data_IF_855409935196
#
_entry.id   IF_855409935196
#
_cell.length_a   1.000
_cell.length_b   1.000
_cell.length_c   1.000
_cell.angle_alpha   90.00
_cell.angle_beta   90.00
_cell.angle_gamma   90.00
#
_symmetry.space_group_name_H-M   'P 1'
#
loop_
_entity.id
_entity.type
_entity.pdbx_description
1 polymer ?
#
# COMPACT_ATOMS: atom_id res chain seq x y z
N UNK A 1 -82.72 -53.44 -2.40
CA UNK A 1 -82.30 -52.76 -3.35
C UNK A 1 -81.33 -52.04 -2.73
N UNK A 2 -79.83 -52.38 -3.67
CA UNK A 2 -78.69 -52.21 -2.93
C UNK A 2 -77.95 -50.58 -3.41
N UNK A 3 -77.69 -49.83 -2.46
CA UNK A 3 -77.01 -48.67 -3.09
C UNK A 3 -75.79 -48.25 -2.61
N UNK A 4 -74.78 -48.52 -3.51
CA UNK A 4 -73.31 -48.65 -3.00
C UNK A 4 -72.97 -47.55 -3.06
N UNK A 5 -72.42 -46.63 -2.17
CA UNK A 5 -71.95 -45.18 -2.27
C UNK A 5 -70.55 -45.34 -2.48
N UNK A 6 -70.12 -45.16 -3.33
CA UNK A 6 -68.77 -44.95 -4.03
C UNK A 6 -67.79 -43.53 -3.08
N UNK A 7 -66.52 -44.11 -2.23
CA UNK A 7 -65.52 -42.80 -1.35
C UNK A 7 -64.73 -43.08 -2.90
N UNK A 8 -64.95 -41.21 -3.40
CA UNK A 8 -63.48 -41.00 -3.84
C UNK A 8 -62.62 -40.25 -3.11
N UNK A 9 -61.47 -40.96 -2.98
CA UNK A 9 -60.39 -40.82 -2.58
C UNK A 9 -59.41 -39.77 -2.96
N UNK A 10 -59.28 -38.59 -2.74
CA UNK A 10 -58.76 -37.50 -3.42
C UNK A 10 -57.36 -37.65 -2.74
N UNK A 11 -56.63 -38.25 -3.35
CA UNK A 11 -54.90 -37.61 -2.75
C UNK A 11 -54.08 -36.30 -3.63
N UNK A 12 -53.75 -35.63 -2.32
CA UNK A 12 -53.80 -34.47 -2.01
C UNK A 12 -51.67 -34.90 -2.87
N UNK A 13 -51.37 -34.34 -3.83
CA UNK A 13 -49.68 -34.89 -3.85
C UNK A 13 -49.42 -33.60 -3.46
N UNK A 14 -49.03 -33.38 -2.26
CA UNK A 14 -47.97 -32.19 -2.04
C UNK A 14 -46.59 -31.99 -2.80
N UNK A 15 -46.36 -31.44 -4.02
CA UNK A 15 -45.34 -30.80 -4.59
C UNK A 15 -43.96 -30.27 -3.22
N UNK A 16 -43.07 -31.10 -2.96
CA UNK A 16 -42.13 -30.35 -2.19
C UNK A 16 -40.97 -29.83 -2.90
N UNK A 17 -41.58 -28.43 -3.48
CA UNK A 17 -40.35 -28.06 -4.54
C UNK A 17 -39.18 -27.65 -3.18
N UNK A 18 -38.35 -28.39 -2.69
CA UNK A 18 -37.17 -28.30 -2.16
C UNK A 18 -36.19 -27.53 -3.26
N UNK A 19 -36.62 -26.01 -2.49
CA UNK A 19 -35.41 -25.13 -3.75
C UNK A 19 -33.80 -25.42 -3.13
N UNK A 20 -33.50 -26.46 -3.67
CA UNK A 20 -32.12 -26.28 -3.83
C UNK A 20 -31.44 -25.02 -3.52
N UNK A 21 -31.05 -25.18 -2.54
CA UNK A 21 -29.95 -23.73 -2.05
C UNK A 21 -28.76 -24.25 -3.00
N UNK A 22 -28.89 -23.20 -3.73
CA UNK A 22 -27.16 -23.23 -4.20
C UNK A 22 -26.23 -23.40 -3.32
N UNK A 23 -25.71 -23.74 -3.08
CA UNK A 23 -24.35 -23.71 -2.25
C UNK A 23 -23.36 -22.58 -2.77
N UNK A 24 -23.32 -21.51 -2.10
CA UNK A 24 -22.68 -20.29 -2.48
C UNK A 24 -21.39 -21.05 -3.02
N UNK A 25 -20.68 -20.93 -4.06
CA UNK A 25 -19.33 -21.15 -4.20
C UNK A 25 -18.43 -20.64 -3.37
N UNK A 26 -17.56 -21.66 -2.74
CA UNK A 26 -16.62 -21.25 -1.62
C UNK A 26 -15.41 -19.75 -2.16
N UNK A 27 -15.35 -18.89 -1.67
CA UNK A 27 -14.58 -17.94 -2.53
C UNK A 27 -13.15 -18.66 -2.59
N UNK A 28 -12.91 -18.47 -3.73
CA UNK A 28 -11.35 -18.81 -4.20
C UNK A 28 -10.20 -18.59 -3.68
N UNK A 29 -9.24 -19.83 -3.81
CA UNK A 29 -8.37 -19.25 -2.46
C UNK A 29 -7.37 -18.32 -2.64
N UNK A 30 -7.39 -17.76 -2.32
CA UNK A 30 -6.07 -16.55 -2.36
C UNK A 30 -5.10 -16.57 -0.96
N UNK A 31 -3.89 -16.31 -1.59
CA UNK A 31 -2.35 -16.16 -0.67
C UNK A 31 -2.67 -14.78 0.08
N UNK A 32 -3.77 -13.76 -0.67
CA UNK A 32 -3.57 -12.15 -0.34
C UNK A 32 -4.88 -12.54 0.64
N UNK A 33 -5.72 -13.73 1.07
CA UNK A 33 -6.23 -13.46 2.39
C UNK A 33 -6.22 -12.82 3.34
N UNK A 34 -5.36 -13.61 4.01
CA UNK A 34 -5.06 -13.05 5.90
C UNK A 34 -4.53 -11.99 5.58
N UNK A 35 -3.77 -11.54 4.68
CA UNK A 35 -3.20 -9.98 4.46
C UNK A 35 -4.07 -8.67 4.29
N UNK A 36 -4.82 -9.23 3.31
CA UNK A 36 -5.98 -8.46 3.24
C UNK A 36 -6.84 -8.00 4.34
N UNK A 37 -7.38 -9.16 4.96
CA UNK A 37 -8.23 -9.48 6.08
C UNK A 37 -7.36 -8.69 7.26
N UNK A 38 -6.59 -8.72 7.67
CA UNK A 38 -5.55 -8.01 8.04
C UNK A 38 -5.38 -6.16 8.42
N UNK A 39 -5.15 -5.76 7.13
CA UNK A 39 -4.87 -4.25 6.36
C UNK A 39 -6.40 -3.91 6.90
N UNK A 40 -7.80 -4.91 6.47
CA UNK A 40 -9.37 -4.08 6.37
C UNK A 40 -9.66 -4.13 7.93
N UNK A 41 -9.50 -5.24 8.65
CA UNK A 41 -10.08 -5.72 10.03
C UNK A 41 -9.50 -5.36 11.43
N UNK A 42 -8.05 -5.53 11.22
CA UNK A 42 -7.66 -5.99 12.32
C UNK A 42 -7.08 -4.55 13.17
N UNK A 43 -7.24 -4.22 14.49
CA UNK A 43 -7.18 -3.32 15.43
C UNK A 43 -5.60 -2.88 15.34
N UNK A 44 -4.89 -4.23 15.19
CA UNK A 44 -2.93 -3.73 15.35
C UNK A 44 -3.04 -3.27 14.15
N UNK A 45 -3.63 -3.38 13.10
CA UNK A 45 -3.07 -2.50 11.75
C UNK A 45 -3.25 -1.14 11.92
N UNK A 46 -4.41 -0.72 12.41
CA UNK A 46 -4.63 0.79 13.00
C UNK A 46 -3.71 1.04 13.81
N UNK A 47 -3.75 0.31 15.26
CA UNK A 47 -2.65 0.90 15.98
C UNK A 47 -1.50 1.04 15.76
N UNK A 48 -0.27 0.37 14.66
CA UNK A 48 0.78 0.33 13.85
C UNK A 48 0.43 1.70 13.22
N UNK A 49 -0.39 1.90 12.75
CA UNK A 49 -0.05 3.25 11.75
C UNK A 49 -0.08 4.57 12.56
N UNK A 50 -0.70 4.33 13.35
CA UNK A 50 -0.94 5.60 14.43
C UNK A 50 -0.05 5.33 15.14
N UNK A 51 1.00 4.78 15.74
CA UNK A 51 2.25 4.68 16.17
C UNK A 51 2.84 5.33 15.47
N UNK A 52 3.36 4.62 14.31
CA UNK A 52 3.99 5.53 13.14
C UNK A 52 3.89 7.05 12.99
N UNK A 53 2.36 7.44 12.87
CA UNK A 53 2.46 9.27 12.67
C UNK A 53 2.32 9.86 13.70
N UNK A 54 2.39 8.86 15.03
CA UNK A 54 2.94 9.83 16.35
C UNK A 54 4.59 9.95 16.40
N UNK A 55 4.98 8.75 15.97
CA UNK A 55 6.36 8.97 15.79
C UNK A 55 6.64 9.71 14.95
N UNK A 56 6.24 10.14 13.99
CA UNK A 56 6.70 10.60 12.67
C UNK A 56 6.38 12.44 13.13
N UNK A 57 5.58 12.69 13.84
CA UNK A 57 5.26 13.74 14.51
C UNK A 57 6.33 14.40 15.49
N UNK A 58 6.68 13.50 16.29
CA UNK A 58 8.29 13.70 17.49
C UNK A 58 8.97 13.94 16.46
N UNK A 59 9.56 13.04 15.70
CA UNK A 59 10.85 13.55 14.66
C UNK A 59 10.55 14.54 13.44
N UNK A 60 9.63 14.96 13.25
CA UNK A 60 9.31 16.14 12.35
C UNK A 60 9.93 17.51 13.52
N UNK A 61 9.25 17.63 14.40
CA UNK A 61 9.44 18.57 15.43
C UNK A 61 11.33 18.90 15.73
N UNK A 62 11.72 17.34 16.44
CA UNK A 62 13.39 17.32 16.35
C UNK A 62 13.86 17.79 14.92
N UNK A 63 13.53 17.31 13.51
CA UNK A 63 14.10 17.45 12.45
C UNK A 63 13.88 19.48 12.62
N UNK A 64 12.91 20.04 12.87
CA UNK A 64 12.94 21.49 12.62
C UNK A 64 13.86 22.22 13.49
N UNK A 65 14.37 21.51 14.11
CA UNK A 65 15.44 22.33 15.09
C UNK A 65 16.74 21.79 14.98
N UNK A 66 17.25 20.96 14.10
CA UNK A 66 18.40 20.37 14.03
C UNK A 66 18.55 20.51 12.02
N UNK A 67 19.14 21.93 11.81
CA UNK A 67 19.42 22.20 10.56
C UNK A 67 20.48 21.22 9.75
N UNK A 68 21.45 20.33 10.48
CA UNK A 68 21.63 19.18 9.53
C UNK A 68 20.92 17.98 9.61
N UNK A 69 19.11 17.68 9.61
CA UNK A 69 18.74 16.69 9.78
C UNK A 69 18.73 16.48 8.20
N UNK A 70 18.71 15.49 7.52
CA UNK A 70 18.65 15.27 6.48
C UNK A 70 17.57 13.67 6.30
N UNK A 71 16.42 13.09 6.02
CA UNK A 71 15.71 12.46 5.29
C UNK A 71 16.27 11.74 4.27
N UNK A 72 17.25 12.22 3.22
CA UNK A 72 17.79 12.23 1.84
C UNK A 72 19.28 12.32 2.09
N UNK A 73 19.94 11.69 2.60
CA UNK A 73 21.20 11.66 2.34
C UNK A 73 22.03 11.30 1.08
N UNK A 74 21.47 10.26 0.31
CA UNK A 74 22.24 10.24 -1.04
C UNK A 74 21.53 11.40 -1.90
N UNK A 75 20.72 12.53 -2.27
CA UNK A 75 20.28 13.39 -2.77
C UNK A 75 20.78 14.71 -2.02
N UNK A 76 21.72 14.56 -0.87
CA UNK A 76 21.20 16.20 -0.15
C UNK A 76 22.67 15.99 0.66
N UNK A 77 23.85 16.31 -0.34
CA UNK A 77 25.22 16.04 0.20
C UNK A 77 26.00 17.13 0.68
N UNK A 78 24.93 18.81 0.27
CA UNK A 78 25.57 19.95 0.11
C UNK A 78 24.90 20.95 1.57
N UNK A 79 24.89 22.04 0.72
CA UNK A 79 24.30 23.11 1.83
C UNK A 79 23.31 23.28 1.27
N UNK A 80 22.52 22.32 1.73
CA UNK A 80 20.39 22.17 2.18
C UNK A 80 20.43 22.54 3.71
N UNK A 81 21.37 22.99 4.73
CA UNK A 81 20.33 23.45 5.63
C UNK A 81 19.73 24.75 6.05
N UNK A 82 19.60 25.35 4.86
CA UNK A 82 18.87 26.54 5.17
C UNK A 82 17.36 26.52 3.85
N UNK A 83 17.42 25.38 3.62
CA UNK A 83 16.16 25.16 2.51
C UNK A 83 15.24 25.13 2.87
N UNK A 84 14.43 25.47 2.47
CA UNK A 84 12.60 25.34 3.60
C UNK A 84 12.44 23.87 3.15
N UNK A 85 12.07 23.58 4.82
CA UNK A 85 11.62 21.98 5.18
C UNK A 85 10.14 21.32 3.82
N UNK A 86 10.57 20.08 3.67
CA UNK A 86 9.82 19.09 3.30
C UNK A 86 9.60 17.95 4.08
N UNK A 87 8.43 17.08 3.83
CA UNK A 87 8.34 15.77 3.79
C UNK A 87 8.07 14.96 2.37
N UNK A 88 8.47 14.16 2.31
CA UNK A 88 8.40 12.94 1.33
C UNK A 88 7.77 12.03 2.16
N UNK A 89 6.02 11.63 1.05
CA UNK A 89 4.89 10.67 1.92
C UNK A 89 5.29 10.23 0.10
N UNK A 90 4.79 8.50 0.27
CA UNK A 90 4.00 7.51 -0.42
C UNK A 90 2.62 7.81 -0.23
N UNK A 91 2.12 7.62 -1.05
CA UNK A 91 0.65 7.53 -1.18
C UNK A 91 -0.17 6.15 -1.01
N UNK A 92 0.18 4.98 -1.62
CA UNK A 92 -0.44 3.74 -1.73
C UNK A 92 -0.15 3.03 -0.49
N UNK A 93 -1.17 2.63 0.42
CA UNK A 93 -0.74 1.37 1.72
C UNK A 93 0.13 2.32 2.79
N UNK A 94 0.72 3.69 2.19
CA UNK A 94 1.05 4.67 3.39
C UNK A 94 0.06 5.79 3.33
N UNK A 95 -0.34 6.65 3.13
CA UNK A 95 -1.81 7.14 3.45
C UNK A 95 -2.89 7.04 2.57
N UNK A 96 -3.14 6.09 1.45
CA UNK A 96 -4.33 5.60 1.24
C UNK A 96 -4.35 4.25 0.76
N UNK A 97 -5.72 3.51 1.79
CA UNK A 97 -5.69 1.80 2.05
C UNK A 97 -6.64 2.08 0.59
N UNK A 98 -5.85 1.22 -0.21
CA UNK A 98 -6.33 0.21 -1.23
C UNK A 98 -6.94 -1.05 -1.54
N UNK A 99 -7.00 -1.30 -0.35
CA UNK A 99 -7.49 -2.98 0.10
C UNK A 99 -8.69 -3.42 -0.70
N UNK A 100 -9.38 -2.46 -0.95
CA UNK A 100 -10.65 -2.79 -2.15
C UNK A 100 -10.23 -2.96 -3.35
N UNK A 101 -9.42 -2.47 -3.91
CA UNK A 101 -8.71 -3.20 -4.94
C UNK A 101 -8.14 -4.25 -4.81
N UNK A 102 -7.43 -4.80 -3.54
CA UNK A 102 -7.41 -6.14 -3.43
C UNK A 102 -8.36 -7.11 -3.40
N UNK A 103 -9.48 -7.08 -2.84
CA UNK A 103 -10.79 -7.54 -2.55
C UNK A 103 -10.92 -7.71 -3.86
N UNK A 104 -11.22 -6.88 -4.82
CA UNK A 104 -11.54 -6.92 -6.24
C UNK A 104 -10.86 -7.77 -6.84
N UNK A 105 -9.59 -7.60 -6.88
CA UNK A 105 -8.66 -9.11 -7.34
C UNK A 105 -9.09 -10.64 -6.97
N UNK A 106 -8.57 -10.45 -5.42
CA UNK A 106 -9.53 -11.78 -4.96
C UNK A 106 -11.19 -12.10 -5.70
N UNK A 107 -12.08 -11.64 -5.61
CA UNK A 107 -13.34 -11.92 -6.39
C UNK A 107 -13.42 -12.19 -7.40
N UNK A 108 -12.44 -11.21 -8.43
CA UNK A 108 -12.86 -11.84 -9.77
C UNK A 108 -11.75 -12.38 -10.43
N UNK A 109 -10.61 -12.85 -9.30
CA UNK A 109 -9.34 -13.53 -9.54
C UNK A 109 -8.65 -13.29 -10.77
N UNK A 110 -8.17 -11.86 -10.63
CA UNK A 110 -7.55 -11.10 -11.67
C UNK A 110 -6.36 -11.17 -11.00
N UNK A 111 -5.41 -10.66 -12.04
CA UNK A 111 -3.72 -10.02 -11.63
C UNK A 111 -4.07 -8.22 -11.59
N UNK A 112 -3.62 -7.82 -10.97
CA UNK A 112 -2.83 -6.11 -11.01
C UNK A 112 -2.54 -6.15 -12.69
N UNK A 113 -3.46 -5.15 -13.22
CA UNK A 113 -3.09 -4.31 -14.54
C UNK A 113 -3.14 -3.06 -14.22
N UNK A 114 -2.44 -2.13 -15.45
CA UNK A 114 -2.20 -0.96 -15.06
C UNK A 114 -3.97 -0.49 -15.67
N UNK A 115 -4.85 -0.99 -16.17
CA UNK A 115 -5.90 -0.25 -17.06
C UNK A 115 -6.97 -0.60 -15.85
N UNK A 116 -7.00 -1.66 -14.75
CA UNK A 116 -8.24 -1.91 -13.72
C UNK A 116 -7.31 -0.84 -12.54
N UNK A 117 -6.31 -0.67 -12.14
CA UNK A 117 -5.57 0.25 -11.03
C UNK A 117 -6.23 1.83 -11.71
N UNK A 118 -6.43 1.97 -13.29
CA UNK A 118 -6.53 3.47 -13.39
C UNK A 118 -8.21 3.69 -13.55
N UNK A 119 -8.83 2.66 -13.39
CA UNK A 119 -10.14 2.65 -13.06
C UNK A 119 -10.20 2.42 -11.48
N UNK A 120 -9.87 1.98 -10.87
CA UNK A 120 -9.58 1.99 -9.45
C UNK A 120 -9.75 3.11 -9.00
N UNK A 121 -8.90 4.21 -9.16
CA UNK A 121 -8.16 5.64 -8.98
C UNK A 121 -9.10 6.34 -9.42
N UNK A 122 -9.71 6.09 -10.39
CA UNK A 122 -11.14 6.98 -11.18
C UNK A 122 -11.96 6.68 -10.02
N UNK A 123 -12.35 5.81 -9.57
CA UNK A 123 -13.35 5.71 -8.66
C UNK A 123 -13.53 6.51 -7.66
N UNK A 124 -12.27 7.11 -6.65
CA UNK A 124 -11.48 7.40 -5.94
C UNK A 124 -12.22 7.17 -4.61
N UNK A 125 -12.30 5.58 -4.21
CA UNK A 125 -13.10 4.98 -3.36
C UNK A 125 -11.95 4.66 -2.42
N UNK A 126 -10.21 4.72 -2.19
CA UNK A 126 -9.30 4.68 -1.43
C UNK A 126 -9.82 5.54 -0.10
N UNK A 127 -9.24 4.88 1.19
CA UNK A 127 -9.54 6.17 2.61
C UNK A 127 -8.05 6.13 3.01
N UNK A 128 -8.28 6.90 4.41
CA UNK A 128 -7.09 7.66 4.84
C UNK A 128 -6.66 6.56 5.69
N UNK A 129 -5.62 5.72 6.16
CA UNK A 129 -4.67 5.46 6.86
C UNK A 129 -5.09 5.98 8.59
N UNK A 130 -5.05 5.59 9.10
CA UNK A 130 -5.18 6.37 10.48
C UNK A 130 -3.85 6.92 10.60
N UNK A 131 -4.14 8.08 11.03
CA UNK A 131 -3.25 9.39 11.62
C UNK A 131 -2.26 10.00 9.95
N UNK A 132 -3.28 9.53 9.26
CA UNK A 132 -1.86 9.93 7.67
C UNK A 132 -2.30 11.77 7.48
N UNK A 133 -3.76 11.85 7.78
CA UNK A 133 -4.69 13.33 7.48
C UNK A 133 -3.70 13.87 8.58
N UNK A 134 -3.97 13.68 9.39
CA UNK A 134 -3.79 14.58 10.98
C UNK A 134 -1.97 15.19 11.10
N UNK A 135 -1.24 13.95 10.40
CA UNK A 135 0.35 13.90 10.31
C UNK A 135 0.69 15.41 8.94
N UNK A 136 0.19 15.00 7.82
CA UNK A 136 0.12 15.61 6.89
C UNK A 136 -0.06 17.15 7.06
N UNK A 137 -0.93 17.37 7.58
CA UNK A 137 -1.83 18.53 8.06
C UNK A 137 -1.44 19.10 9.45
N UNK A 138 -0.67 18.28 10.12
CA UNK A 138 0.26 19.02 11.02
C UNK A 138 1.70 19.24 10.44
N UNK A 139 2.23 19.15 9.88
CA UNK A 139 3.49 19.12 9.03
C UNK A 139 3.10 20.62 7.80
N UNK A 140 2.19 20.26 7.56
CA UNK A 140 1.96 21.70 6.82
C UNK A 140 1.92 22.94 7.39
N UNK A 141 0.68 22.82 8.71
CA UNK A 141 0.66 23.92 9.68
C UNK A 141 2.04 24.26 10.39
N UNK A 142 2.92 23.73 10.14
CA UNK A 142 4.69 24.05 11.06
C UNK A 142 5.21 24.38 9.81
N UNK A 143 4.76 24.73 8.67
CA UNK A 143 5.71 25.81 7.13
C UNK A 143 6.19 24.73 6.23
N UNK A 144 6.24 22.74 6.79
CA UNK A 144 6.60 22.26 6.36
C UNK A 144 5.95 21.51 4.96
N UNK A 145 6.83 21.60 3.52
CA UNK A 145 5.87 21.50 2.45
C UNK A 145 5.87 19.71 2.30
N UNK A 146 4.76 19.09 1.73
CA UNK A 146 4.25 18.06 2.17
C UNK A 146 4.11 17.36 0.32
N UNK A 147 5.19 16.76 0.54
CA UNK A 147 5.35 16.07 -0.82
C UNK A 147 4.70 14.63 -1.10
N UNK A 148 4.24 14.52 -2.30
CA UNK A 148 3.03 12.82 -2.31
C UNK A 148 4.47 12.45 -3.49
N UNK A 149 5.19 11.62 -3.30
CA UNK A 149 6.18 10.76 -4.42
C UNK A 149 5.39 9.46 -4.70
N UNK A 150 4.98 9.42 -5.65
CA UNK A 150 3.85 7.64 -5.73
C UNK A 150 4.02 6.90 -7.18
N UNK A 151 4.57 5.75 -7.33
CA UNK A 151 3.75 5.02 -8.41
C UNK A 151 2.74 5.08 -9.19
N UNK A 152 2.31 5.91 -8.72
CA UNK A 152 0.68 6.24 -9.76
C UNK A 152 1.20 6.94 -10.72
N UNK A 153 0.54 6.19 -11.75
CA UNK A 153 1.01 6.94 -13.23
C UNK A 153 0.39 8.02 -13.36
N UNK A 154 1.00 9.11 -14.14
CA UNK A 154 0.85 10.45 -14.03
C UNK A 154 -1.24 10.90 -14.98
N UNK A 155 -1.52 10.27 -15.60
CA UNK A 155 -2.55 9.69 -15.87
C UNK A 155 -3.88 10.06 -15.10
N UNK A 156 -3.65 9.34 -13.95
CA UNK A 156 -4.46 9.19 -12.49
C UNK A 156 -4.32 10.17 -11.79
N UNK A 157 -3.47 11.15 -12.16
CA UNK A 157 -3.05 12.50 -10.79
C UNK A 157 -4.05 12.85 -10.16
N UNK A 158 -5.18 13.66 -11.58
CA UNK A 158 -6.63 14.35 -11.38
C UNK A 158 -7.10 13.81 -9.79
N UNK A 159 -6.87 12.50 -10.68
CA UNK A 159 -8.50 11.51 -9.21
C UNK A 159 -7.81 11.43 -8.44
N UNK A 160 -6.42 11.39 -8.25
CA UNK A 160 -5.23 11.25 -7.02
C UNK A 160 -5.77 12.44 -5.83
N UNK A 161 -5.37 13.62 -6.55
CA UNK A 161 -5.58 14.69 -5.90
C UNK A 161 -7.13 14.96 -5.38
N UNK A 162 -8.15 15.03 -6.10
CA UNK A 162 -9.14 14.95 -6.02
C UNK A 162 -9.61 14.26 -4.46
N UNK A 163 -9.57 12.52 -4.78
CA UNK A 163 -9.31 11.67 -3.41
C UNK A 163 -8.68 12.48 -2.29
N UNK A 164 -7.53 12.40 -2.38
CA UNK A 164 -6.72 13.24 -1.59
C UNK A 164 -7.33 14.55 -0.64
N UNK A 165 -7.79 14.80 -1.57
CA UNK A 165 -8.44 16.29 -1.38
C UNK A 165 -9.50 16.46 -0.45
N UNK A 166 -10.70 15.80 -0.77
CA UNK A 166 -11.41 15.13 -0.37
C UNK A 166 -11.46 14.47 1.66
N UNK A 167 -10.53 13.70 1.31
CA UNK A 167 -9.89 13.08 2.27
C UNK A 167 -9.05 14.33 3.63
N UNK A 168 -9.02 15.10 3.06
CA UNK A 168 -8.73 16.22 3.60
C UNK A 168 -6.91 16.80 3.78
N UNK A 169 -6.33 15.97 2.81
CA UNK A 169 -4.91 16.22 2.84
C UNK A 169 -4.62 17.42 2.11
N UNK A 170 -3.06 18.31 2.54
CA UNK A 170 -3.03 19.29 2.16
C UNK A 170 -2.00 19.45 0.73
N UNK A 171 -2.58 20.27 -0.55
CA UNK A 171 -2.67 19.79 -1.69
C UNK A 171 -1.58 20.88 -2.50
N UNK A 172 -0.37 21.48 -1.24
CA UNK A 172 0.48 22.06 -1.68
C UNK A 172 0.89 23.62 -2.25
N UNK A 173 -0.88 23.64 -2.42
CA UNK A 173 -0.54 25.51 -2.90
C UNK A 173 -0.37 25.78 -4.31
N UNK A 174 0.53 26.64 -3.95
CA UNK A 174 1.07 27.01 -5.56
C UNK A 174 2.15 26.18 -5.91
N UNK A 175 2.54 25.23 -5.18
CA UNK A 175 3.64 24.35 -5.42
C UNK A 175 3.02 23.01 -6.06
N UNK A 176 4.08 22.61 -6.77
CA UNK A 176 3.56 21.01 -7.25
C UNK A 176 3.87 19.90 -6.36
N UNK A 177 3.06 19.29 -5.70
CA UNK A 177 3.82 18.34 -4.86
C UNK A 177 3.14 17.44 -5.38
N UNK A 178 2.46 16.79 -5.87
CA UNK A 178 1.85 15.20 -6.66
C UNK A 178 3.42 14.55 -7.78
N UNK A 179 4.13 14.24 -7.24
CA UNK A 179 5.50 13.46 -8.25
C UNK A 179 4.84 12.09 -8.46
N UNK A 180 4.31 12.23 -9.74
CA UNK A 180 3.83 11.00 -10.28
C UNK A 180 4.52 10.08 -10.96
N UNK A 181 4.74 9.09 -10.99
CA UNK A 181 5.20 7.65 -11.88
C UNK A 181 4.84 8.39 -13.72
N UNK A 182 6.02 8.56 -14.47
CA UNK A 182 6.20 8.88 -15.87
C UNK A 182 5.51 9.97 -16.31
N UNK A 183 5.39 11.06 -15.23
CA UNK A 183 5.17 12.33 -15.05
C UNK A 183 6.47 13.03 -15.99
N UNK A 184 7.78 12.54 -15.77
CA UNK A 184 8.39 12.91 -16.93
C UNK A 184 9.23 11.64 -17.41
N UNK A 185 10.66 11.92 -18.13
CA UNK A 185 10.77 10.24 -18.91
C UNK A 185 11.71 9.60 -17.64
N UNK A 186 12.98 10.13 -16.77
CA UNK A 186 13.87 9.52 -15.92
C UNK A 186 12.71 8.93 -14.43
N UNK A 187 11.62 9.49 -14.39
CA UNK A 187 10.55 9.13 -13.33
C UNK A 187 10.21 7.68 -13.24
N UNK A 188 11.21 6.79 -13.17
CA UNK A 188 10.32 5.82 -13.15
C UNK A 188 9.47 4.88 -11.84
N UNK A 189 9.57 4.34 -11.69
CA UNK A 189 9.21 2.81 -10.78
C UNK A 189 10.42 3.37 -9.50
N UNK A 190 11.93 3.60 -9.55
CA UNK A 190 12.63 4.03 -8.79
C UNK A 190 12.19 5.46 -8.28
N UNK A 191 12.38 5.90 -6.78
CA UNK A 191 12.10 7.05 -6.57
C UNK A 191 12.99 8.06 -5.57
N UNK A 192 13.97 7.31 -6.29
CA UNK A 192 15.44 8.25 -6.17
C UNK A 192 15.35 9.73 -6.96
N UNK A 193 15.11 9.63 -8.28
CA UNK A 193 15.32 10.92 -9.20
C UNK A 193 14.40 11.90 -8.51
N UNK A 194 12.59 11.10 -8.03
CA UNK A 194 11.85 12.59 -6.98
C UNK A 194 12.00 13.06 -6.13
N UNK A 195 13.12 12.00 -5.18
CA UNK A 195 13.87 12.93 -4.12
C UNK A 195 14.94 13.50 -4.53
N UNK A 196 15.31 13.41 -5.25
CA UNK A 196 16.47 14.19 -5.80
C UNK A 196 15.63 15.55 -6.63
N UNK A 197 14.82 15.56 -7.19
CA UNK A 197 14.01 16.97 -7.45
C UNK A 197 13.53 17.90 -6.55
N UNK A 198 12.79 17.27 -5.45
CA UNK A 198 12.63 17.99 -4.06
C UNK A 198 13.60 18.05 -3.02
N UNK A 199 14.56 17.49 -3.20
CA UNK A 199 15.86 17.59 -2.26
C UNK A 199 16.76 18.77 -3.08
N UNK A 200 16.08 19.22 -4.39
CA UNK A 200 16.68 20.83 -4.81
C UNK A 200 16.28 21.65 -4.42
N UNK A 201 15.27 21.89 -4.28
CA UNK A 201 14.68 23.01 -3.63
C UNK A 201 14.44 23.34 -2.02
N UNK A 202 14.09 21.79 -1.29
CA UNK A 202 13.51 21.40 -0.27
C UNK A 202 14.83 20.74 0.88
N UNK A 203 14.56 21.14 1.76
CA UNK A 203 15.49 19.99 2.72
C UNK A 203 14.12 18.93 3.52
N UNK A 204 14.72 18.17 2.98
CA UNK A 204 13.80 16.56 3.28
C UNK A 204 13.91 16.56 4.52
N UNK A 205 12.87 16.16 5.68
CA UNK A 205 12.67 16.01 7.13
C UNK A 205 13.01 14.38 7.23
N UNK A 206 11.80 14.29 6.33
CA UNK A 206 10.96 12.76 6.72
C UNK A 206 11.09 12.31 5.43
N UNK A 207 11.32 10.67 5.42
CA UNK A 207 10.59 9.96 4.34
C UNK A 207 9.83 9.11 4.98
N UNK A 208 8.53 8.66 4.33
CA UNK A 208 7.62 7.96 4.87
C UNK A 208 6.80 6.75 3.78
N UNK A 209 6.62 5.97 3.67
CA UNK A 209 7.02 4.70 2.69
C UNK A 209 6.12 3.33 3.49
N UNK A 210 5.71 2.73 2.75
CA UNK A 210 5.70 1.07 3.02
C UNK A 210 6.27 0.06 2.67
N UNK A 211 7.35 0.50 1.29
CA UNK A 211 8.24 -0.55 0.75
C UNK A 211 9.49 0.40 0.83
N UNK A 212 10.69 -0.52 0.69
CA UNK A 212 11.87 -0.30 0.78
C UNK A 212 12.74 0.48 -0.80
N UNK A 213 11.54 0.17 -1.33
CA UNK A 213 11.41 1.33 -2.87
C UNK A 213 11.05 3.06 -2.68
N UNK A 214 10.50 3.41 -1.06
CA UNK A 214 10.50 4.65 -0.64
C UNK A 214 11.24 5.11 -0.53
N UNK A 215 12.48 4.90 0.07
CA UNK A 215 14.03 4.92 0.82
C UNK A 215 15.00 4.72 -0.39
N UNK A 216 15.14 3.88 -0.66
CA UNK A 216 16.52 3.43 -1.45
C UNK A 216 16.07 2.69 -2.95
N UNK A 217 16.98 3.00 -3.72
CA UNK A 217 16.31 2.44 -5.34
C UNK A 217 17.03 0.90 -5.30
N UNK A 218 18.09 0.22 -4.22
CA UNK A 218 18.21 -0.97 -4.55
C UNK A 218 16.78 -1.97 -3.95
N UNK A 219 15.77 -1.47 -3.93
CA UNK A 219 14.52 -2.29 -3.65
C UNK A 219 14.25 -3.33 -4.42
N UNK A 220 14.53 -3.00 -5.83
CA UNK A 220 14.22 -4.38 -6.84
C UNK A 220 15.82 -5.42 -7.11
N UNK A 221 15.74 -6.05 -5.67
CA UNK A 221 16.91 -6.73 -5.81
C UNK A 221 16.88 -8.02 -5.37
N UNK A 222 17.64 -8.74 -5.02
CA UNK A 222 17.57 -10.40 -4.44
C UNK A 222 17.26 -10.14 -3.27
N UNK A 223 16.90 -11.15 -2.39
CA UNK A 223 16.19 -11.03 -1.12
C UNK A 223 18.15 -10.33 -0.12
N UNK A 224 18.68 -11.28 -0.17
CA UNK A 224 19.98 -10.66 0.32
C UNK A 224 20.46 -9.58 0.40
N UNK A 225 20.56 -8.92 -1.04
CA UNK A 225 20.82 -7.24 -1.14
C UNK A 225 19.91 -6.79 -0.97
N UNK A 226 18.45 -6.33 -0.56
CA UNK A 226 17.69 -5.98 0.42
C UNK A 226 17.49 -5.94 1.42
N UNK A 227 18.16 -6.97 2.13
CA UNK A 227 18.97 -7.14 3.76
C UNK A 227 19.99 -6.07 3.88
N UNK A 228 20.84 -6.10 3.14
CA UNK A 228 21.86 -5.08 3.29
C UNK A 228 21.63 -3.63 2.71
N UNK A 229 20.74 -3.50 2.33
CA UNK A 229 19.96 -2.09 2.03
C UNK A 229 19.36 -1.44 3.06
N UNK A 230 18.57 -2.32 3.54
CA UNK A 230 17.76 -2.14 4.81
C UNK A 230 18.39 -1.85 6.25
N UNK A 231 20.16 -2.83 6.05
CA UNK A 231 21.28 -2.97 7.05
C UNK A 231 22.10 -1.57 6.79
N UNK A 232 22.06 -0.93 5.51
CA UNK A 232 22.69 0.51 5.46
C UNK A 232 21.97 1.45 5.89
N UNK A 233 20.58 1.40 5.93
CA UNK A 233 19.92 2.15 6.21
C UNK A 233 19.12 1.86 7.55
N UNK A 234 19.92 1.42 8.68
CA UNK A 234 19.73 1.60 10.00
C UNK A 234 20.12 2.57 10.89
N UNK A 235 21.07 3.98 10.82
CA UNK A 235 20.60 5.10 11.25
C UNK A 235 19.75 5.87 11.10
N UNK A 236 18.97 5.41 10.16
CA UNK A 236 17.56 6.56 9.65
C UNK A 236 16.58 5.77 10.38
N UNK A 237 16.23 4.38 10.20
CA UNK A 237 15.04 4.12 10.62
C UNK A 237 14.79 4.32 11.92
N UNK A 238 13.39 4.65 12.29
CA UNK A 238 12.70 5.31 13.18
C UNK A 238 13.40 6.52 13.34
N UNK A 239 13.79 7.25 12.42
CA UNK A 239 14.15 8.59 12.91
C UNK A 239 13.97 9.18 11.73
N UNK A 240 14.67 9.58 10.44
CA UNK A 240 14.49 10.31 9.40
C UNK A 240 13.55 9.19 7.94
N UNK A 241 13.91 7.81 8.54
CA UNK A 241 12.92 7.39 7.53
C UNK A 241 11.67 6.10 8.55
N UNK A 242 10.16 6.21 8.02
CA UNK A 242 9.40 5.68 9.02
C UNK A 242 8.17 4.62 7.93
N UNK A 243 8.88 3.79 8.24
CA UNK A 243 7.97 2.36 7.08
C UNK A 243 6.90 2.16 8.11
N UNK A 244 5.20 2.00 7.17
CA UNK A 244 4.17 1.45 7.78
C UNK A 244 3.95 0.18 6.98
N UNK A 245 3.47 -0.48 7.52
CA UNK A 245 3.14 -2.15 7.31
C UNK A 245 2.08 -2.16 6.18
N UNK A 246 2.74 -2.96 4.95
CA UNK A 246 2.55 -3.65 4.14
C UNK A 246 2.14 -4.82 4.11
N UNK A 247 1.02 -5.71 4.08
CA UNK A 247 1.58 -7.11 3.84
C UNK A 247 0.97 -7.80 2.98
N UNK A 248 0.44 -6.97 1.81
CA UNK A 248 -0.53 -7.42 0.86
C UNK A 248 0.35 -7.82 -0.63
N UNK A 249 1.55 -6.70 -0.83
CA UNK A 249 1.79 -6.77 -1.78
C UNK A 249 2.88 -5.88 -1.40
N UNK A 250 4.49 -5.81 -2.51
CA UNK A 250 5.33 -4.97 -2.48
C UNK A 250 6.61 -5.77 -3.22
N UNK A 251 8.02 -5.05 -2.75
CA UNK A 251 9.02 -5.49 -3.55
C UNK A 251 9.32 -6.83 -2.51
N UNK A 252 8.90 -6.85 -1.36
CA UNK A 252 9.44 -8.27 -0.62
C UNK A 252 8.66 -9.49 -1.44
N UNK A 253 7.55 -9.17 -1.62
CA UNK A 253 6.66 -10.36 -2.46
C UNK A 253 6.92 -10.63 -3.36
N UNK A 254 7.70 -9.71 -4.63
CA UNK A 254 8.42 -9.93 -5.74
C UNK A 254 9.99 -10.74 -5.78
N UNK A 255 10.45 -10.11 -5.12
CA UNK A 255 12.04 -10.84 -4.39
C UNK A 255 12.07 -12.38 -4.59
N UNK A 256 11.33 -13.37 -4.35
CA UNK A 256 11.54 -14.77 -4.10
C UNK A 256 11.67 -14.91 -5.77
N UNK A 257 10.97 -14.54 -6.32
CA UNK A 257 10.84 -15.13 -7.84
C UNK A 257 11.59 -13.81 -8.92
N UNK A 258 13.12 -13.11 -7.95
CA UNK A 258 13.15 -12.16 -8.83
C UNK A 258 13.10 -10.80 -9.59
N UNK A 259 11.76 -10.63 -9.38
CA UNK A 259 10.68 -9.81 -9.79
C UNK A 259 10.34 -9.52 -11.18
N UNK A 260 10.70 -11.41 -11.79
CA UNK A 260 10.20 -11.69 -12.86
C UNK A 260 8.84 -12.13 -12.82
N UNK A 261 7.88 -10.92 -13.95
CA UNK A 261 6.64 -11.08 -14.09
C UNK A 261 6.62 -11.99 -14.84
N UNK A 262 7.34 -12.64 -16.20
CA UNK A 262 6.69 -13.39 -16.72
C UNK A 262 6.36 -15.20 -16.32
N UNK A 263 7.32 -15.35 -15.00
CA UNK A 263 6.88 -16.54 -14.60
C UNK A 263 5.23 -16.68 -14.30
N UNK A 264 5.14 -18.00 -14.27
CA UNK A 264 3.37 -18.08 -13.94
C UNK A 264 3.18 -18.01 -12.83
N UNK A 265 1.76 -18.27 -12.44
CA UNK A 265 1.69 -17.32 -11.19
C UNK A 265 1.84 -18.75 -9.78
N UNK A 266 1.87 -20.21 -10.43
CA UNK A 266 2.16 -21.37 -9.55
C UNK A 266 3.80 -21.12 -9.52
N UNK A 267 4.53 -20.56 -10.25
CA UNK A 267 5.85 -20.60 -10.16
C UNK A 267 6.33 -19.45 -9.27
N UNK A 268 5.61 -18.47 -9.11
CA UNK A 268 6.01 -17.54 -8.40
C UNK A 268 5.68 -17.80 -7.07
N UNK A 269 4.38 -18.49 -6.95
CA UNK A 269 4.27 -19.15 -5.58
C UNK A 269 4.71 -20.35 -5.03
N UNK A 270 5.72 -21.23 -5.76
CA UNK A 270 6.54 -21.93 -5.57
C UNK A 270 7.86 -21.39 -5.33
N UNK A 271 8.23 -20.42 -6.06
CA UNK A 271 9.15 -19.55 -5.51
C UNK A 271 9.54 -18.98 -4.14
N UNK A 272 7.95 -18.57 -3.47
CA UNK A 272 7.38 -17.91 -2.16
C UNK A 272 7.67 -18.99 -0.84
N UNK A 273 7.24 -20.43 -1.54
CA UNK A 273 7.33 -20.85 -0.52
C UNK A 273 9.05 -21.96 -0.25
N UNK A 274 9.52 -21.67 -1.24
CA UNK A 274 10.95 -22.50 -1.44
C UNK A 274 11.90 -21.02 -0.73
N UNK A 275 11.50 -20.02 -0.36
CA UNK A 275 12.58 -18.88 0.70
C UNK A 275 12.24 -19.44 2.09
N UNK A 276 11.25 -19.77 2.74
CA UNK A 276 10.09 -19.91 3.70
C UNK A 276 11.02 -21.06 4.77
N UNK A 277 11.62 -20.80 6.10
CA UNK A 277 11.83 -21.54 6.62
C UNK A 277 11.26 -22.20 7.68
N UNK A 278 10.98 -23.32 7.81
CA UNK A 278 10.54 -24.44 8.57
C UNK A 278 10.95 -24.79 9.55
N UNK A 279 10.16 -25.30 10.88
CA UNK A 279 10.67 -26.38 11.78
C UNK A 279 9.92 -27.84 10.85
N UNK A 280 11.01 -28.85 11.10
CA UNK A 280 11.16 -30.01 10.75
C UNK A 280 10.15 -30.63 11.69
N UNK A 281 9.18 -30.41 12.75
CA UNK A 281 8.75 -31.08 13.34
C UNK A 281 9.34 -31.86 14.69
N UNK A 282 8.37 -32.65 15.71
CA UNK A 282 8.96 -33.07 16.32
C UNK A 282 9.77 -34.33 15.96
N UNK A 283 10.96 -34.89 16.34
CA UNK A 283 11.61 -36.41 15.23
C UNK A 283 10.97 -37.28 15.81
N UNK A 284 10.66 -37.69 15.22
CA UNK A 284 9.41 -39.36 15.82
C UNK A 284 9.76 -40.24 16.57
#
# INVERSE_FOLDING_TARGET
>A
MSGRKSLLLAVLLAALSGGVARAQDAPPASDMLLATLWTQRAVEYRANALAVFSLARIRLDEALVDRNWTAAPAEQSGDFQNLPPAVVLDVDETLLDNSKYQVWMMRTNQSFSTKSWNQFCAAQVSTAIPGAVEFATYADSKGVKVFYVTNRGAETEKDTRENMQRLGFPLGGNVDTFLMQAETPDWTSAKGTRRAYVARDYRILLNIGDNLGDFDDRYRTSEADRVKAFEAGMPYWGRQWLMLANPTYGSFDTAPYGHDFKKSRDEQRKSKWDVLESWMGPSP
#
